data_IF_059162477848
#
_entry.id   IF_059162477848
#
_cell.length_a   1.000
_cell.length_b   1.000
_cell.length_c   1.000
_cell.angle_alpha   90.00
_cell.angle_beta   90.00
_cell.angle_gamma   90.00
#
_symmetry.space_group_name_H-M   'P 1'
#
loop_
_entity.id
_entity.type
_entity.pdbx_description
1 polymer ?
#
# COMPACT_ATOMS: atom_id res chain seq x y z
N UNK A 1 0.37 5.39 16.90
CA UNK A 1 -0.77 5.76 16.13
C UNK A 1 -0.13 5.78 14.82
N UNK A 2 -0.63 4.63 14.01
CA UNK A 2 -0.71 4.58 12.53
C UNK A 2 -1.02 5.33 11.43
N UNK A 3 -0.57 6.37 10.39
CA UNK A 3 -1.27 7.60 9.43
C UNK A 3 -1.46 6.78 8.17
N UNK A 4 -2.80 6.25 8.02
CA UNK A 4 -2.85 5.77 6.67
C UNK A 4 -2.97 7.09 5.17
N UNK A 5 -2.05 6.29 4.44
CA UNK A 5 -1.72 8.17 3.85
C UNK A 5 -3.20 8.25 2.96
N UNK A 6 -4.20 9.15 2.16
CA UNK A 6 -4.80 9.75 1.26
C UNK A 6 -3.78 10.26 0.36
N UNK A 7 -3.94 10.16 -0.81
CA UNK A 7 -2.61 11.22 -2.00
C UNK A 7 -3.59 11.98 -2.48
N UNK A 8 -3.78 13.19 -1.90
CA UNK A 8 -4.07 14.43 -2.91
C UNK A 8 -3.67 15.36 -3.54
N UNK A 9 -3.68 15.02 -5.22
CA UNK A 9 -3.30 16.06 -6.09
C UNK A 9 -4.03 17.41 -5.05
N UNK A 10 -4.00 18.60 -6.01
CA UNK A 10 -4.36 20.15 -5.91
C UNK A 10 -3.66 20.66 -6.59
N UNK A 11 -4.08 21.74 -7.66
CA UNK A 11 -3.83 22.50 -8.65
C UNK A 11 -3.36 23.75 -7.74
N UNK A 12 -1.73 24.25 -8.16
CA UNK A 12 -1.57 25.72 -7.70
C UNK A 12 -0.87 26.54 -8.63
N UNK A 13 -1.96 27.70 -8.96
CA UNK A 13 -1.64 28.70 -10.21
C UNK A 13 -0.07 28.95 -10.60
N UNK A 14 0.17 29.04 -12.18
CA UNK A 14 1.60 29.65 -12.13
C UNK A 14 1.70 30.58 -12.17
N UNK A 15 3.18 31.00 -12.04
CA UNK A 15 3.68 32.16 -12.97
C UNK A 15 5.71 31.96 -12.71
N UNK A 16 5.86 31.92 -14.16
CA UNK A 16 7.50 31.97 -14.16
C UNK A 16 8.11 31.30 -15.64
N UNK A 17 8.54 32.06 -16.43
CA UNK A 17 9.13 31.56 -17.87
C UNK A 17 10.52 30.44 -18.37
N UNK A 18 10.56 29.40 -18.16
CA UNK A 18 11.72 28.92 -18.73
C UNK A 18 12.23 27.72 -19.55
N UNK A 19 11.87 27.68 -20.48
CA UNK A 19 12.07 26.50 -21.44
C UNK A 19 12.99 25.27 -20.95
N UNK A 20 13.04 25.05 -20.49
CA UNK A 20 12.98 22.90 -21.27
C UNK A 20 11.94 22.41 -21.13
N UNK A 21 12.08 20.93 -21.90
CA UNK A 21 10.93 20.13 -22.74
C UNK A 21 10.75 19.17 -21.51
N UNK A 22 10.51 19.68 -20.12
CA UNK A 22 9.53 18.84 -19.25
C UNK A 22 8.99 17.67 -19.83
N UNK A 23 9.34 16.32 -20.12
CA UNK A 23 7.95 15.10 -20.50
C UNK A 23 7.33 15.60 -19.49
N UNK A 24 6.13 15.31 -20.44
CA UNK A 24 4.63 15.34 -19.01
C UNK A 24 4.44 14.12 -19.05
N UNK A 25 5.51 13.73 -17.65
CA UNK A 25 5.13 12.88 -16.37
C UNK A 25 4.02 13.63 -15.81
N UNK A 26 2.42 13.56 -16.55
CA UNK A 26 1.30 14.07 -15.34
C UNK A 26 1.08 13.63 -14.20
N UNK A 27 0.95 14.46 -13.61
CA UNK A 27 0.10 14.51 -11.88
C UNK A 27 0.23 13.32 -11.16
N UNK A 28 1.02 12.26 -11.41
CA UNK A 28 1.37 11.25 -10.70
C UNK A 28 1.70 11.58 -9.58
N UNK A 29 0.97 11.26 -8.53
CA UNK A 29 1.42 11.79 -6.78
C UNK A 29 2.72 11.20 -6.22
N UNK A 30 3.06 11.70 -5.59
CA UNK A 30 4.81 11.45 -5.25
C UNK A 30 4.84 10.38 -4.04
N UNK A 31 3.78 9.40 -4.08
CA UNK A 31 3.77 7.64 -3.62
C UNK A 31 4.60 6.72 -4.62
N UNK A 32 4.90 5.87 -3.95
CA UNK A 32 5.39 4.56 -4.48
C UNK A 32 4.08 3.47 -4.31
N UNK A 33 3.91 3.34 -5.66
CA UNK A 33 2.80 2.05 -5.49
C UNK A 33 2.76 0.94 -6.46
N UNK A 34 2.16 -0.12 -6.29
CA UNK A 34 2.14 -1.30 -6.81
C UNK A 34 0.92 -1.85 -7.44
N UNK A 35 0.97 -2.53 -8.72
CA UNK A 35 0.09 -3.55 -8.73
C UNK A 35 -0.06 -4.84 -8.10
N UNK A 36 -0.60 -5.58 -6.97
CA UNK A 36 -0.97 -7.00 -6.99
C UNK A 36 -1.55 -7.99 -7.36
N UNK A 37 -2.24 -9.23 -7.57
CA UNK A 37 -2.66 -9.75 -7.66
C UNK A 37 -3.70 -10.58 -6.49
N UNK A 38 -4.68 -10.75 -6.43
CA UNK A 38 -5.06 -11.71 -5.27
C UNK A 38 -6.40 -12.50 -6.01
N UNK A 39 -6.58 -13.87 -5.96
CA UNK A 39 -7.08 -14.43 -6.50
C UNK A 39 -7.31 -14.18 -7.89
N UNK A 40 -6.45 -13.88 -8.52
CA UNK A 40 -5.92 -13.03 -10.08
C UNK A 40 -6.49 -12.06 -10.59
N UNK A 41 -7.23 -11.34 -9.26
CA UNK A 41 -7.85 -9.73 -9.24
C UNK A 41 -7.17 -8.97 -9.21
N UNK A 42 -6.44 -7.89 -9.97
CA UNK A 42 -5.77 -6.75 -9.52
C UNK A 42 -6.33 -5.86 -8.76
N UNK A 43 -5.19 -5.31 -7.73
CA UNK A 43 -5.61 -4.28 -6.97
C UNK A 43 -4.14 -3.27 -6.44
N UNK A 44 -4.40 -1.80 -6.09
CA UNK A 44 -3.63 -1.12 -6.38
C UNK A 44 -3.19 -1.21 -4.85
N UNK A 45 -1.66 -1.82 -4.37
CA UNK A 45 -1.41 -1.15 -3.13
C UNK A 45 -0.17 0.39 -3.45
N UNK A 46 -0.62 0.80 -2.31
CA UNK A 46 0.71 2.04 -1.69
C UNK A 46 1.71 1.21 -0.67
N UNK A 47 2.76 1.66 -1.07
CA UNK A 47 4.20 0.84 -0.47
C UNK A 47 4.38 2.32 0.67
N UNK A 48 3.77 1.84 1.57
CA UNK A 48 4.17 3.34 2.88
C UNK A 48 5.10 2.68 4.02
N UNK A 49 6.35 3.16 3.97
CA UNK A 49 7.49 2.64 4.64
C UNK A 49 7.14 3.42 6.25
N UNK A 50 6.26 4.47 6.13
CA UNK A 50 5.71 4.85 7.68
C UNK A 50 4.45 4.00 8.59
N UNK A 51 4.15 3.21 7.60
CA UNK A 51 3.17 1.88 8.06
C UNK A 51 4.24 1.12 8.93
N UNK A 52 4.09 0.26 10.21
CA UNK A 52 4.23 -1.00 10.43
C UNK A 52 3.49 -2.10 9.87
N UNK A 53 2.22 -1.83 9.93
CA UNK A 53 1.84 -2.99 9.47
C UNK A 53 1.43 -2.76 8.15
N UNK A 54 1.12 -3.89 7.09
CA UNK A 54 0.03 -4.24 5.93
C UNK A 54 -1.27 -4.21 6.53
N UNK A 55 -2.18 -3.66 5.60
CA UNK A 55 -3.73 -3.12 5.44
C UNK A 55 -3.85 -3.95 3.97
N UNK A 56 -5.36 -4.29 4.04
CA UNK A 56 -6.18 -4.27 3.19
C UNK A 56 -8.02 -3.58 3.34
N UNK A 57 -8.48 -3.02 2.40
CA UNK A 57 -9.68 -2.16 2.78
C UNK A 57 -11.03 -3.53 2.82
N UNK A 58 -11.71 -3.23 3.99
CA UNK A 58 -12.79 -3.95 4.01
C UNK A 58 -13.77 -4.23 2.80
N UNK A 59 -13.85 -3.27 1.97
CA UNK A 59 -14.48 -3.25 0.79
C UNK A 59 -13.98 -4.29 -0.48
N UNK A 60 -12.69 -5.26 -0.50
CA UNK A 60 -12.49 -6.42 -0.83
C UNK A 60 -11.88 -7.40 0.12
N UNK A 61 -12.26 -7.41 1.41
CA UNK A 61 -11.73 -8.31 2.40
C UNK A 61 -12.37 -9.86 2.54
N UNK A 62 -13.23 -9.81 1.45
CA UNK A 62 -14.24 -10.45 1.24
C UNK A 62 -13.47 -11.49 -0.02
N UNK A 63 -13.00 -11.13 -0.87
CA UNK A 63 -12.40 -11.41 -2.26
C UNK A 63 -10.61 -12.22 -1.47
N UNK A 64 -10.25 -12.15 -0.86
CA UNK A 64 -9.08 -13.16 0.13
C UNK A 64 -8.84 -14.00 0.16
N UNK A 65 -10.14 -14.91 -0.10
CA UNK A 65 -9.99 -16.49 0.19
C UNK A 65 -9.36 -17.09 1.36
N UNK A 66 -9.23 -16.43 2.36
CA UNK A 66 -8.18 -17.01 3.64
C UNK A 66 -9.73 -16.51 4.55
N UNK A 67 -9.52 -16.82 5.83
CA UNK A 67 -10.52 -16.47 6.97
C UNK A 67 -9.91 -15.34 7.83
N UNK A 68 -10.81 -14.23 7.90
CA UNK A 68 -9.83 -13.24 8.93
C UNK A 68 -9.74 -14.14 10.48
N UNK A 69 -8.73 -13.71 11.42
CA UNK A 69 -9.15 -13.82 12.84
C UNK A 69 -8.83 -12.29 12.95
N UNK A 70 -9.52 -12.33 14.67
CA UNK A 70 -9.51 -11.42 15.55
C UNK A 70 -8.32 -11.43 16.58
N UNK A 71 -7.41 -10.33 16.39
CA UNK A 71 -6.34 -10.59 17.58
C UNK A 71 -6.36 -10.01 18.87
N UNK A 72 -5.74 -10.61 19.72
CA UNK A 72 -6.04 -10.54 21.06
C UNK A 72 -5.58 -8.90 21.26
N UNK A 73 -4.89 -7.93 20.34
CA UNK A 73 -4.41 -6.91 20.52
C UNK A 73 -4.72 -6.20 19.61
N UNK A 74 -5.09 -4.72 19.48
CA UNK A 74 -5.38 -4.01 18.23
C UNK A 74 -4.58 -2.76 17.90
N UNK A 75 -4.59 -2.01 16.87
CA UNK A 75 -3.84 -1.17 16.23
C UNK A 75 -4.77 0.06 15.80
N UNK A 76 -4.24 1.44 16.48
CA UNK A 76 -5.03 2.36 16.40
C UNK A 76 -4.15 3.30 14.89
N UNK A 77 -4.99 3.09 13.95
CA UNK A 77 -4.81 4.01 12.72
C UNK A 77 -5.99 5.31 12.66
N UNK A 78 -4.78 6.45 12.46
CA UNK A 78 -5.28 7.73 11.83
C UNK A 78 -5.49 7.56 10.53
N UNK A 79 -6.78 8.46 10.41
CA UNK A 79 -7.30 8.70 8.66
C UNK A 79 -6.61 10.21 8.87
N UNK A 80 -6.01 10.56 6.99
CA UNK A 80 -5.27 11.85 7.12
C UNK A 80 -6.35 12.74 7.58
N UNK A 81 -7.69 12.89 7.77
CA UNK A 81 -8.94 13.63 8.38
C UNK A 81 -9.09 13.77 10.02
N UNK A 82 -7.44 12.97 10.48
CA UNK A 82 -7.53 13.51 12.06
C UNK A 82 -8.73 12.30 12.95
N UNK A 83 -9.02 11.48 11.80
CA UNK A 83 -9.90 10.27 12.73
C UNK A 83 -9.46 9.41 13.14
N UNK A 84 -8.85 8.70 14.15
CA UNK A 84 -8.72 7.83 14.80
C UNK A 84 -9.60 6.16 15.16
N UNK A 85 -9.13 5.02 14.30
CA UNK A 85 -10.13 3.98 14.29
C UNK A 85 -8.92 3.18 15.11
N UNK A 86 -9.85 1.71 15.37
CA UNK A 86 -8.89 0.90 16.15
C UNK A 86 -9.59 -0.41 15.08
N UNK A 87 -8.13 -1.40 14.61
CA UNK A 87 -7.83 -2.03 13.99
C UNK A 87 -7.50 -3.56 14.79
N UNK A 88 -8.23 -4.43 14.63
CA UNK A 88 -7.80 -5.71 14.94
C UNK A 88 -8.22 -7.59 14.16
N UNK A 89 -9.08 -6.70 13.09
CA UNK A 89 -9.23 -8.06 12.58
C UNK A 89 -7.51 -8.55 11.35
N UNK A 90 -7.25 -9.63 11.41
CA UNK A 90 -6.13 -9.97 10.66
C UNK A 90 -6.41 -11.09 9.76
N UNK A 91 -5.79 -10.84 8.72
CA UNK A 91 -5.75 -12.01 7.37
C UNK A 91 -4.40 -12.29 7.60
N UNK A 92 -4.37 -13.87 8.08
CA UNK A 92 -2.74 -14.35 7.37
C UNK A 92 -2.51 -14.86 6.36
N UNK A 93 -0.80 -15.04 5.79
CA UNK A 93 -0.58 -15.53 4.84
C UNK A 93 -1.21 -15.53 3.79
N UNK A 94 -2.20 -14.36 3.23
CA UNK A 94 -2.47 -13.73 2.37
C UNK A 94 -1.45 -13.88 0.86
N UNK A 95 -2.19 -14.49 -0.05
CA UNK A 95 -1.18 -14.90 -1.47
C UNK A 95 -1.42 -13.05 -2.13
N UNK A 96 -0.13 -12.84 -2.20
CA UNK A 96 -0.09 -11.47 -3.18
C UNK A 96 0.76 -11.69 -4.08
N UNK A 97 0.14 -11.82 -5.38
CA UNK A 97 0.69 -12.15 -6.85
C UNK A 97 1.71 -10.64 -7.45
N UNK A 98 2.79 -10.54 -7.98
CA UNK A 98 3.27 -9.27 -8.83
C UNK A 98 4.09 -10.00 -9.18
N UNK A 99 4.70 -9.60 -10.36
CA UNK A 99 5.95 -10.10 -11.50
C UNK A 99 6.05 -11.41 -11.69
N UNK A 100 4.50 -12.48 -11.57
CA UNK A 100 4.71 -13.58 -11.75
C UNK A 100 4.73 -14.22 -10.47
N UNK A 101 4.84 -13.66 -9.68
CA UNK A 101 5.24 -14.42 -8.39
C UNK A 101 4.31 -14.03 -7.05
N UNK A 102 4.74 -14.97 -5.96
CA UNK A 102 3.63 -15.31 -4.65
C UNK A 102 4.38 -14.56 -3.66
N UNK A 103 3.68 -13.73 -3.14
CA UNK A 103 4.88 -13.17 -1.39
C UNK A 103 3.22 -12.77 -0.75
N UNK A 104 3.58 -13.95 -0.04
CA UNK A 104 2.40 -13.86 1.63
C UNK A 104 2.50 -12.80 2.37
N UNK A 105 1.58 -11.90 2.51
CA UNK A 105 1.22 -11.18 3.64
C UNK A 105 0.26 -11.09 4.80
N UNK A 106 0.98 -10.46 5.71
CA UNK A 106 -0.30 -10.71 6.67
C UNK A 106 -0.82 -9.52 6.83
N UNK A 107 -2.39 -8.92 6.62
CA UNK A 107 -2.83 -7.87 6.12
C UNK A 107 -3.81 -7.87 7.55
N UNK A 108 -4.32 -6.49 7.95
CA UNK A 108 -4.77 -5.91 8.55
C UNK A 108 -6.40 -5.42 7.75
N UNK A 109 -7.60 -5.21 8.22
CA UNK A 109 -8.50 -4.73 7.72
C UNK A 109 -9.17 -3.45 8.16
N UNK A 110 -8.65 -2.61 7.21
CA UNK A 110 -9.23 -1.19 7.44
C UNK A 110 -10.73 -1.07 6.78
N UNK A 111 -11.28 -0.36 7.43
CA UNK A 111 -12.77 0.10 7.24
C UNK A 111 -12.79 1.57 6.42
N UNK A 112 -11.31 2.10 5.75
CA UNK A 112 -11.45 3.18 4.94
C UNK A 112 -9.83 3.22 4.30
N UNK A 113 -10.11 3.54 2.56
CA UNK A 113 -8.50 4.07 2.29
C UNK A 113 -9.08 4.23 0.75
N UNK A 114 -7.86 4.99 0.26
CA UNK A 114 -8.30 5.48 -0.79
C UNK A 114 -7.11 4.11 -1.88
N UNK A 115 -6.32 3.37 -1.36
CA UNK A 115 -5.36 2.61 -2.01
C UNK A 115 -6.51 0.74 -1.34
N UNK A 116 -6.61 -0.17 -2.49
CA UNK A 116 -6.75 -1.33 -2.28
C UNK A 116 -5.93 -1.92 -0.78
N UNK A 117 -4.68 -1.74 -1.11
CA UNK A 117 -3.67 -2.47 -0.02
C UNK A 117 -2.74 -1.29 0.43
N UNK A 118 -2.06 -1.21 1.49
CA UNK A 118 -1.35 -0.54 2.21
C UNK A 118 0.07 -1.64 2.13
N UNK A 119 1.36 -1.92 1.82
CA UNK A 119 2.16 -2.65 2.21
C UNK A 119 2.97 -1.10 3.05
N UNK A 120 3.25 -1.96 4.50
CA UNK A 120 3.92 -1.89 5.38
C UNK A 120 5.45 -2.46 5.50
N UNK A 121 6.01 -1.88 6.76
CA UNK A 121 7.50 -2.02 6.79
C UNK A 121 7.45 -3.87 7.23
N UNK A 122 6.52 -4.17 7.96
CA UNK A 122 6.27 -5.91 8.11
C UNK A 122 6.22 -6.69 6.75
N UNK A 123 5.56 -6.31 5.55
CA UNK A 123 5.94 -7.15 4.50
C UNK A 123 7.15 -6.57 3.56
N UNK A 124 7.59 -5.62 3.75
CA UNK A 124 8.59 -4.84 2.60
C UNK A 124 9.68 -5.52 3.46
N UNK A 125 10.05 -5.42 5.09
CA UNK A 125 11.42 -6.32 5.69
C UNK A 125 11.21 -7.76 5.41
N UNK A 126 9.83 -8.47 5.53
CA UNK A 126 9.99 -10.11 5.04
C UNK A 126 10.49 -10.60 3.80
N UNK A 127 10.00 -9.39 2.94
CA UNK A 127 10.30 -9.43 1.17
C UNK A 127 11.43 -9.27 1.08
N UNK A 128 12.61 -8.10 1.91
CA UNK A 128 13.74 -7.85 1.57
C UNK A 128 13.47 -6.57 0.33
N UNK A 129 12.18 -6.10 0.65
CA UNK A 129 11.66 -5.06 -0.68
C UNK A 129 13.10 -4.22 -0.59
N UNK A 130 13.37 -3.57 -2.08
CA UNK A 130 14.47 -2.28 -2.32
C UNK A 130 13.12 -1.11 -2.85
N UNK A 131 13.06 0.15 -2.46
CA UNK A 131 12.55 1.18 -3.09
C UNK A 131 13.51 2.20 -3.96
N UNK A 132 13.39 2.07 -5.59
CA UNK A 132 13.53 3.56 -5.61
C UNK A 132 12.99 4.29 -5.98
N UNK A 133 13.07 5.55 -5.23
CA UNK A 133 12.15 6.89 -4.93
C UNK A 133 12.20 7.49 -6.63
N UNK A 134 13.25 7.50 -7.12
CA UNK A 134 13.70 8.50 -7.92
C UNK A 134 12.55 7.97 -9.46
N UNK A 135 12.38 6.32 -9.50
CA UNK A 135 11.82 6.02 -10.53
C UNK A 135 10.22 5.16 -9.84
N UNK A 136 10.21 5.96 -8.93
CA UNK A 136 8.96 5.33 -8.29
C UNK A 136 8.57 4.49 -7.96
N UNK A 137 9.13 3.33 -7.60
CA UNK A 137 8.89 1.64 -7.77
C UNK A 137 9.54 0.98 -6.67
N UNK A 138 8.79 -0.05 -6.85
CA UNK A 138 9.20 -1.20 -5.44
C UNK A 138 9.70 -2.13 -6.45
N UNK A 139 11.54 -2.63 -5.77
CA UNK A 139 11.83 -4.14 -6.70
C UNK A 139 12.01 -4.96 -5.00
N UNK A 140 11.78 -6.34 -6.02
CA UNK A 140 11.58 -7.69 -5.26
C UNK A 140 12.71 -8.11 -5.35
N UNK A 141 13.29 -8.85 -4.06
CA UNK A 141 14.72 -9.89 -4.49
C UNK A 141 13.99 -11.16 -4.59
N UNK A 142 14.70 -11.71 -5.57
CA UNK A 142 14.48 -13.43 -6.24
C UNK A 142 14.95 -14.15 -5.05
N UNK A 143 14.31 -14.61 -4.20
CA UNK A 143 14.19 -16.17 -3.38
C UNK A 143 14.56 -17.19 -4.48
N UNK A 144 15.56 -16.97 -4.81
CA UNK A 144 16.26 -18.62 -5.76
C UNK A 144 16.14 -19.32 -5.06
N UNK A 145 15.39 -20.77 -5.07
CA UNK A 145 15.71 -21.77 -4.36
C UNK A 145 17.18 -22.53 -4.09
#
# INVERSE_FOLDING_TARGET
>A
MEVAQLARGGPQPARGRGQARRREEGDAPDVITGTFFISSMPYTALIDIRSTHSYVVCAISGSLGVPSEETVSWVSVLSPLGHSVRVDKLYKDVPLETQGRIFAGDLMELPFGEFNLILGMDWLVKHRATLDCAAKRMVLKNCGG
#
